data_IF_422560425714
#
_entry.id   IF_422560425714
#
_cell.length_a   1.000
_cell.length_b   1.000
_cell.length_c   1.000
_cell.angle_alpha   90.00
_cell.angle_beta   90.00
_cell.angle_gamma   90.00
#
_symmetry.space_group_name_H-M   'P 1'
#
loop_
_entity.id
_entity.type
_entity.pdbx_description
1 polymer ?
#
# COMPACT_ATOMS: atom_id res chain seq x y z
N UNK A 1 2.83 15.00 7.12
CA UNK A 1 2.38 14.62 8.92
C UNK A 1 3.90 14.79 9.02
N UNK A 2 3.50 15.15 10.86
CA UNK A 2 4.75 15.26 11.91
C UNK A 2 4.02 14.56 12.53
N UNK A 3 4.88 14.32 14.25
CA UNK A 3 4.54 13.87 15.73
C UNK A 3 4.17 12.56 15.74
N UNK A 4 3.71 11.87 16.97
CA UNK A 4 3.61 10.85 17.06
C UNK A 4 2.13 10.57 16.82
N UNK A 5 1.37 11.09 16.81
CA UNK A 5 -0.25 11.32 16.55
C UNK A 5 -0.68 10.40 15.13
N UNK A 6 -2.06 10.51 15.02
CA UNK A 6 -2.54 9.84 13.96
C UNK A 6 -3.30 10.92 13.72
N UNK A 7 -3.50 11.22 12.32
CA UNK A 7 -4.11 12.08 11.49
C UNK A 7 -5.39 10.85 10.33
N UNK A 8 -6.38 11.36 10.56
CA UNK A 8 -6.93 10.86 9.70
C UNK A 8 -7.95 11.67 8.47
N UNK A 9 -7.54 11.33 7.42
CA UNK A 9 -8.14 11.91 5.86
C UNK A 9 -9.01 11.12 5.23
N UNK A 10 -10.55 11.66 5.30
CA UNK A 10 -11.57 10.84 4.80
C UNK A 10 -12.31 11.47 3.99
N UNK A 11 -12.08 12.63 3.56
CA UNK A 11 -13.04 13.26 2.20
C UNK A 11 -11.88 12.86 1.10
N UNK A 12 -12.61 13.10 0.01
CA UNK A 12 -11.69 13.09 -1.66
C UNK A 12 -10.89 14.12 -1.53
N UNK A 13 -9.32 14.24 -1.94
CA UNK A 13 -8.94 15.40 -2.14
C UNK A 13 -8.58 15.73 -3.54
N UNK A 14 -8.17 16.89 -4.26
CA UNK A 14 -7.86 17.35 -5.43
C UNK A 14 -6.78 17.85 -5.55
N UNK A 15 -5.73 17.85 -4.95
CA UNK A 15 -4.15 18.21 -4.88
C UNK A 15 -3.26 17.47 -5.59
N UNK A 16 -2.44 17.81 -6.49
CA UNK A 16 -1.51 16.91 -7.30
C UNK A 16 0.20 17.56 -6.41
N UNK A 17 0.51 18.04 -5.27
CA UNK A 17 1.38 17.85 -4.28
C UNK A 17 1.82 17.24 -3.64
N UNK A 18 3.26 16.32 -3.71
CA UNK A 18 3.29 15.33 -2.94
C UNK A 18 3.07 15.38 -1.20
N UNK A 19 2.32 14.38 -0.68
CA UNK A 19 2.34 13.28 0.51
C UNK A 19 3.66 13.24 1.45
N UNK A 20 4.32 13.86 2.03
CA UNK A 20 5.14 13.79 3.32
C UNK A 20 4.90 13.12 4.49
N UNK A 21 5.13 12.06 4.82
CA UNK A 21 4.53 11.71 6.22
C UNK A 21 6.42 11.37 7.15
N UNK A 22 6.53 12.14 7.60
CA UNK A 22 7.77 12.39 8.61
C UNK A 22 7.78 11.48 9.86
N UNK A 23 6.29 10.86 10.43
CA UNK A 23 6.22 10.67 11.76
C UNK A 23 4.96 10.15 11.97
N UNK A 24 4.87 9.39 12.79
CA UNK A 24 3.34 9.35 13.51
C UNK A 24 2.39 8.36 12.21
N UNK A 25 0.84 8.36 12.16
CA UNK A 25 0.36 7.39 11.47
C UNK A 25 -0.50 8.54 10.52
N UNK A 26 -0.23 8.22 9.24
CA UNK A 26 -1.41 8.86 8.33
C UNK A 26 -2.36 7.88 8.15
N UNK A 27 -3.79 7.94 8.01
CA UNK A 27 -4.69 7.28 7.73
C UNK A 27 -5.68 7.72 6.69
N UNK A 28 -5.79 7.05 5.19
CA UNK A 28 -6.45 7.63 4.41
C UNK A 28 -7.44 6.31 4.09
N UNK A 29 -8.98 7.11 4.47
CA UNK A 29 -10.15 5.90 5.06
C UNK A 29 -11.11 6.27 3.81
N UNK A 30 -10.20 6.93 2.55
CA UNK A 30 -10.86 7.51 1.28
C UNK A 30 -9.35 6.85 0.56
N UNK A 31 -9.86 6.43 -1.19
CA UNK A 31 -8.90 6.09 -1.89
C UNK A 31 -8.27 7.29 -2.64
N UNK A 32 -8.81 8.71 -2.72
CA UNK A 32 -8.83 9.68 -3.20
C UNK A 32 -8.29 10.92 -2.08
N UNK A 33 -7.82 10.09 -1.04
CA UNK A 33 -7.57 11.37 0.52
C UNK A 33 -6.58 11.78 0.31
N UNK A 34 -5.56 11.31 -0.69
CA UNK A 34 -4.05 12.04 -0.80
C UNK A 34 -4.02 12.98 -2.05
N UNK A 35 -4.94 12.89 -3.13
CA UNK A 35 -4.66 13.50 -4.20
C UNK A 35 -4.13 12.27 -5.20
N UNK A 36 -3.92 13.52 -6.12
CA UNK A 36 -2.87 12.69 -7.15
C UNK A 36 -1.01 12.76 -7.40
N UNK A 37 -1.15 13.42 -5.77
CA UNK A 37 0.69 13.33 -5.60
C UNK A 37 1.43 12.20 -5.28
N UNK A 38 2.47 12.04 -5.57
CA UNK A 38 3.10 10.94 -4.75
C UNK A 38 3.64 11.44 -3.43
N UNK A 39 3.72 10.14 -2.80
CA UNK A 39 3.47 9.82 -0.94
C UNK A 39 5.27 9.85 -0.97
N UNK A 40 5.77 10.80 0.16
CA UNK A 40 7.22 10.11 0.51
C UNK A 40 6.73 9.43 2.37
N UNK A 41 6.67 7.88 1.98
CA UNK A 41 6.51 7.65 4.00
C UNK A 41 7.46 7.36 4.81
N UNK A 42 7.77 8.04 5.40
CA UNK A 42 9.23 7.32 6.33
C UNK A 42 8.61 7.14 7.60
N UNK A 43 6.92 6.39 8.01
CA UNK A 43 6.55 6.25 9.04
C UNK A 43 5.91 5.29 9.13
N UNK A 44 4.31 5.67 9.08
CA UNK A 44 3.27 4.58 8.80
C UNK A 44 2.13 5.52 7.76
N UNK A 45 2.17 4.71 6.68
CA UNK A 45 0.98 5.52 5.85
C UNK A 45 -0.23 4.07 5.93
N UNK A 46 -1.22 4.19 6.36
CA UNK A 46 -2.56 3.35 6.49
C UNK A 46 -3.43 3.71 5.49
N UNK A 47 -3.72 2.73 4.52
CA UNK A 47 -4.98 2.69 3.73
C UNK A 47 -6.55 1.83 3.95
N UNK A 48 -6.94 2.61 5.04
CA UNK A 48 -8.12 2.43 5.84
C UNK A 48 -9.69 1.91 4.32
N UNK A 49 -9.22 1.75 2.95
CA UNK A 49 -9.89 2.19 1.81
C UNK A 49 -10.09 0.94 1.07
N UNK A 50 -11.33 0.96 0.08
CA UNK A 50 -11.26 0.28 -1.12
C UNK A 50 -10.95 1.68 -2.44
N UNK A 51 -10.69 0.56 -3.75
CA UNK A 51 -10.51 0.87 -4.92
C UNK A 51 -9.03 1.02 -5.28
N UNK A 52 -8.65 1.92 -6.12
CA UNK A 52 -7.21 1.70 -6.98
C UNK A 52 -6.34 2.83 -6.50
N UNK A 53 -5.43 2.47 -5.56
CA UNK A 53 -4.58 3.96 -5.25
C UNK A 53 -3.24 3.65 -6.59
N UNK A 54 -2.99 4.41 -6.74
CA UNK A 54 -1.86 4.91 -8.24
C UNK A 54 -0.74 6.04 -8.01
N UNK A 55 -1.06 6.37 -6.75
CA UNK A 55 0.26 7.51 -6.24
C UNK A 55 1.47 6.24 -6.15
N UNK A 56 2.40 7.16 -6.31
CA UNK A 56 4.00 6.42 -6.32
C UNK A 56 4.15 6.49 -4.27
N UNK A 57 4.26 5.75 -3.48
CA UNK A 57 4.95 5.89 -2.43
C UNK A 57 6.39 5.59 -2.75
N UNK A 58 7.13 5.95 -1.49
CA UNK A 58 8.72 5.84 -1.51
C UNK A 58 9.13 6.06 -0.14
N UNK A 59 10.35 5.96 0.35
CA UNK A 59 10.44 5.92 1.43
C UNK A 59 10.81 4.99 2.41
N UNK A 60 11.28 5.16 4.05
CA UNK A 60 11.27 3.92 4.60
C UNK A 60 10.17 3.27 5.39
N UNK A 61 9.25 3.93 5.54
CA UNK A 61 7.89 3.69 6.41
C UNK A 61 7.40 2.26 5.60
N UNK A 62 6.22 1.90 6.22
CA UNK A 62 4.93 0.98 6.49
C UNK A 62 4.08 1.22 6.01
N UNK A 63 3.24 0.79 4.56
CA UNK A 63 2.13 0.68 4.46
C UNK A 63 1.25 -0.57 4.89
N UNK A 64 0.28 -0.31 5.76
CA UNK A 64 -0.83 -0.81 6.22
C UNK A 64 -1.79 -0.92 5.56
N UNK A 65 -2.37 -1.85 5.44
CA UNK A 65 -3.78 -2.08 4.11
C UNK A 65 -4.76 -3.18 5.79
N UNK A 66 -5.58 -1.95 5.85
CA UNK A 66 -6.63 -2.33 7.61
C UNK A 66 -7.88 -2.67 6.85
N UNK A 67 -8.68 -1.76 5.84
CA UNK A 67 -9.94 -1.48 5.32
C UNK A 67 -10.33 -2.72 4.79
N UNK A 68 -11.59 -2.59 4.89
CA UNK A 68 -12.55 -4.29 5.05
C UNK A 68 -12.48 -4.51 3.48
N UNK A 69 -12.32 -3.58 2.51
CA UNK A 69 -12.76 -3.48 1.24
C UNK A 69 -11.24 -4.15 0.20
N UNK A 70 -11.70 -4.23 -1.09
CA UNK A 70 -10.75 -4.56 -1.94
C UNK A 70 -10.04 -3.05 -2.42
N UNK A 71 -8.51 -3.23 -2.22
CA UNK A 71 -7.85 -1.75 -2.67
C UNK A 71 -6.66 -2.42 -3.65
N UNK A 72 -6.76 -2.19 -4.76
CA UNK A 72 -5.67 -2.47 -5.91
C UNK A 72 -4.24 -1.20 -5.70
N UNK A 73 -2.86 -1.51 -5.52
CA UNK A 73 -1.60 -0.79 -5.31
C UNK A 73 -1.30 -0.67 -6.74
N UNK A 74 -1.35 0.12 -7.75
CA UNK A 74 -1.42 0.17 -9.14
C UNK A 74 0.14 1.14 -9.07
N UNK A 75 0.44 1.90 -8.18
CA UNK A 75 1.70 2.90 -8.50
C UNK A 75 3.01 1.91 -8.51
N UNK A 76 3.88 2.58 -9.10
CA UNK A 76 5.32 2.09 -9.38
C UNK A 76 5.92 2.80 -7.50
N UNK A 77 5.90 1.83 -6.90
CA UNK A 77 6.55 1.47 -5.64
C UNK A 77 8.07 1.52 -5.31
N UNK A 78 8.91 2.16 -4.70
CA UNK A 78 10.41 2.37 -3.93
C UNK A 78 10.12 1.97 -2.25
N UNK A 79 9.26 2.06 -1.52
CA UNK A 79 9.08 2.16 -0.02
C UNK A 79 9.77 0.67 0.49
N UNK A 80 10.69 1.02 1.26
CA UNK A 80 11.05 -0.26 1.73
C UNK A 80 11.04 -0.76 3.51
N UNK A 81 10.26 0.00 4.09
CA UNK A 81 9.22 -0.45 5.02
C UNK A 81 8.98 -1.66 5.66
N UNK A 82 7.98 -2.02 4.46
CA UNK A 82 7.44 -3.02 4.25
C UNK A 82 5.60 -2.92 4.30
N UNK A 83 5.55 -4.19 4.09
CA UNK A 83 3.58 -4.45 4.04
C UNK A 83 3.00 -5.03 4.94
N UNK A 84 1.76 -4.26 5.43
CA UNK A 84 1.00 -5.02 6.64
C UNK A 84 -0.19 -5.12 6.04
N UNK A 85 -1.00 -6.48 5.55
CA UNK A 85 -1.95 -6.45 4.94
C UNK A 85 -2.73 -6.97 6.43
N UNK A 86 -3.60 -6.12 7.17
CA UNK A 86 -4.33 -6.90 8.42
C UNK A 86 -5.99 -6.54 8.05
N UNK A 87 -6.45 -6.46 7.29
CA UNK A 87 -7.83 -5.88 6.52
C UNK A 87 -8.41 -6.15 5.05
N UNK A 88 -9.30 -6.85 4.76
CA UNK A 88 -10.01 -6.78 3.46
C UNK A 88 -9.06 -8.19 2.16
N UNK A 89 -8.89 -7.12 1.30
CA UNK A 89 -7.58 -7.59 -0.27
C UNK A 89 -6.76 -6.60 -0.44
N UNK A 90 -5.85 -6.84 -0.69
CA UNK A 90 -4.79 -6.02 -1.60
C UNK A 90 -4.61 -6.72 -2.75
N UNK A 91 -4.21 -6.02 -4.21
CA UNK A 91 -3.75 -6.27 -5.09
C UNK A 91 -2.61 -5.89 -5.73
N UNK A 92 -1.96 -6.70 -5.63
CA UNK A 92 -0.14 -5.78 -6.60
C UNK A 92 -0.81 -5.93 -8.16
N UNK A 93 -1.24 -5.06 -8.53
CA UNK A 93 -1.01 -4.62 -10.10
C UNK A 93 -0.20 -4.68 -10.72
N UNK A 94 1.36 -4.82 -10.15
CA UNK A 94 2.38 -5.17 -10.93
C UNK A 94 3.48 -5.64 -9.74
N UNK A 95 4.84 -6.14 -9.90
CA UNK A 95 5.66 -6.63 -9.24
C UNK A 95 6.29 -5.25 -8.55
N UNK A 96 6.40 -4.12 -8.48
CA UNK A 96 6.70 -3.12 -7.86
C UNK A 96 5.78 -2.52 -6.72
N UNK A 97 4.16 -2.71 -7.16
CA UNK A 97 3.38 -2.49 -6.30
C UNK A 97 3.32 -2.07 -4.72
N UNK A 98 4.56 -3.09 -4.41
CA UNK A 98 4.30 -3.37 -2.70
C UNK A 98 5.70 -2.77 -2.26
N UNK A 99 7.05 -2.34 -3.39
CA UNK A 99 8.06 -1.62 -2.56
C UNK A 99 9.17 -2.97 -2.97
N UNK A 100 10.06 -2.61 -1.95
CA UNK A 100 10.90 -4.07 -1.95
C UNK A 100 11.01 -4.42 -0.66
N UNK A 101 10.55 -3.89 0.58
CA UNK A 101 10.08 -4.53 1.84
C UNK A 101 8.99 -5.93 2.20
N UNK A 102 10.03 -6.03 3.50
CA UNK A 102 8.89 -7.63 3.15
C UNK A 102 7.28 -7.37 3.74
N UNK A 103 6.60 -8.34 3.05
CA UNK A 103 5.13 -8.60 3.02
C UNK A 103 4.37 -9.48 4.30
N UNK A 104 3.71 -8.59 5.56
CA UNK A 104 3.10 -9.50 6.78
C UNK A 104 1.68 -9.61 6.43
N UNK A 105 1.41 -10.94 5.61
CA UNK A 105 -0.29 -10.65 5.38
C UNK A 105 -0.76 -11.81 6.33
N UNK A 106 -2.35 -11.10 6.92
CA UNK A 106 -2.71 -11.78 7.81
C UNK A 106 -4.57 -11.92 7.34
N UNK A 107 -4.47 -10.80 6.15
CA UNK A 107 -5.49 -11.04 5.00
C UNK A 107 -5.53 -11.94 3.82
N UNK A 108 -6.11 -11.41 2.93
CA UNK A 108 -5.80 -11.35 1.48
C UNK A 108 -5.04 -10.97 0.85
N UNK A 109 -3.49 -11.36 0.12
CA UNK A 109 -3.07 -10.70 -0.91
C UNK A 109 -3.08 -11.53 -2.14
N UNK A 110 -3.15 -10.53 -3.20
CA UNK A 110 -3.81 -11.06 -4.66
C UNK A 110 -2.73 -10.43 -5.77
N UNK A 111 -2.00 -11.04 -5.95
CA UNK A 111 -1.36 -11.04 -6.92
C UNK A 111 -1.64 -10.98 -8.44
N UNK A 112 -1.67 -9.75 -8.84
CA UNK A 112 -2.26 -9.88 -10.43
C UNK A 112 -1.39 -9.10 -11.49
N UNK A 113 0.06 -9.78 -11.52
CA UNK A 113 1.02 -9.74 -12.66
C UNK A 113 1.79 -10.68 -12.88
N UNK A 114 1.82 -10.71 -13.60
CA UNK A 114 3.71 -11.59 -14.24
C UNK A 114 5.19 -10.97 -13.68
N UNK A 115 6.28 -11.41 -13.64
CA UNK A 115 7.37 -11.11 -13.28
C UNK A 115 8.07 -12.04 -11.98
N UNK A 116 9.24 -11.57 -11.56
CA UNK A 116 9.80 -11.69 -10.58
C UNK A 116 9.09 -10.93 -9.18
N UNK A 117 8.24 -11.38 -8.45
CA UNK A 117 7.89 -11.18 -7.21
C UNK A 117 8.74 -11.20 -5.60
N UNK A 118 9.87 -10.69 -5.46
CA UNK A 118 10.92 -10.55 -4.68
C UNK A 118 10.75 -10.47 -3.48
N UNK A 119 9.75 -9.97 -3.04
CA UNK A 119 9.49 -9.84 -1.42
C UNK A 119 8.73 -10.86 -0.67
N UNK A 120 9.51 -11.01 0.60
CA UNK A 120 9.08 -12.14 1.53
C UNK A 120 7.70 -11.65 2.12
N UNK A 121 7.16 -13.09 2.00
CA UNK A 121 5.82 -13.25 1.88
C UNK A 121 5.59 -14.22 3.56
N UNK A 122 4.78 -13.61 4.30
CA UNK A 122 4.70 -14.14 5.33
C UNK A 122 3.16 -13.49 6.47
N UNK A 123 2.88 -14.50 7.90
CA UNK A 123 1.63 -14.32 8.20
C UNK A 123 0.64 -15.52 8.38
N UNK A 124 -0.66 -14.98 8.50
CA UNK A 124 -1.11 -15.63 8.64
C UNK A 124 -2.48 -15.91 7.38
N UNK A 125 -2.39 -15.04 6.35
CA UNK A 125 -3.55 -15.03 5.57
C UNK A 125 -3.34 -15.59 4.18
N UNK A 126 -4.00 -15.67 3.34
CA UNK A 126 -3.91 -16.25 1.68
C UNK A 126 -3.21 -15.57 1.09
N UNK A 127 -2.48 -16.13 0.23
CA UNK A 127 -1.84 -15.75 -1.12
C UNK A 127 -2.73 -16.22 -2.29
N UNK A 128 -3.30 -15.33 -3.19
CA UNK A 128 -3.79 -15.27 -4.56
C UNK A 128 -3.08 -14.87 -5.68
N UNK A 129 -2.89 -15.61 -6.84
CA UNK A 129 -2.40 -15.55 -8.02
C UNK A 129 -3.32 -15.35 -8.99
N UNK A 130 -3.52 -14.43 -9.63
CA UNK A 130 -4.76 -14.12 -10.30
C UNK A 130 -4.60 -13.20 -11.91
N UNK A 131 -3.20 -13.20 -12.22
CA UNK A 131 -3.14 -12.57 -13.23
C UNK A 131 -2.58 -13.80 -14.12
N UNK A 132 -3.13 -13.38 -15.67
CA UNK A 132 -2.17 -14.55 -16.56
C UNK A 132 -0.95 -14.71 -16.64
N UNK A 133 0.15 -14.13 -16.73
CA UNK A 133 1.25 -14.26 -16.72
C UNK A 133 1.71 -14.81 -15.70
N UNK A 134 3.45 -15.24 -16.00
CA UNK A 134 4.14 -16.28 -15.19
C UNK A 134 4.42 -15.57 -14.17
N UNK A 135 4.45 -15.59 -12.74
CA UNK A 135 5.18 -15.15 -11.51
C UNK A 135 5.87 -16.00 -10.72
N UNK A 136 7.07 -15.67 -10.82
CA UNK A 136 8.52 -16.24 -9.93
C UNK A 136 8.46 -15.71 -8.58
N UNK A 137 8.56 -16.49 -7.74
CA UNK A 137 8.61 -15.79 -6.00
C UNK A 137 10.26 -16.36 -5.92
#
# INVERSE_FOLDING_TARGET
KSGDDVLTLSGANSYSGGTLISDGTLVASNVEALGTGDVTDNATLELNTGGTFDNAISGSGQVEKSGDGTLTLSGSNTYTGGTLISGGTLVASNVEALGSGDVTNDAVLELNTGGDFTNNISGSGQVVKSGDETLTL
#
